data_IF_244606158421
#
_entry.id   IF_244606158421
#
_cell.length_a   1.000
_cell.length_b   1.000
_cell.length_c   1.000
_cell.angle_alpha   90.00
_cell.angle_beta   90.00
_cell.angle_gamma   90.00
#
_symmetry.space_group_name_H-M   'P 1'
#
loop_
_entity.id
_entity.type
_entity.pdbx_description
1 polymer ?
#
# COMPACT_ATOMS: atom_id res chain seq x y z
N UNK A 1 -13.73 -35.95 4.07
CA UNK A 1 -13.04 -35.55 3.13
C UNK A 1 -12.55 -34.53 3.49
N UNK A 2 -11.31 -34.51 2.88
CA UNK A 2 -10.25 -34.02 3.52
C UNK A 2 -9.39 -32.97 2.31
N UNK A 3 -9.66 -31.67 3.04
CA UNK A 3 -9.42 -30.08 2.27
C UNK A 3 -8.17 -29.90 2.07
N UNK A 4 -7.74 -30.15 0.56
CA UNK A 4 -6.00 -29.51 0.22
C UNK A 4 -6.00 -28.22 0.56
N UNK A 5 -5.01 -28.11 0.82
CA UNK A 5 -4.86 -26.85 1.62
C UNK A 5 -4.33 -26.36 0.10
N UNK A 6 -4.54 -24.94 -0.13
CA UNK A 6 -4.04 -23.92 -0.98
C UNK A 6 -2.38 -23.95 -1.48
N UNK A 7 -2.03 -24.73 -2.75
CA UNK A 7 -0.41 -25.00 -2.51
C UNK A 7 -0.13 -24.12 -2.85
N UNK A 8 1.17 -23.98 -2.23
CA UNK A 8 1.92 -22.38 -2.26
C UNK A 8 2.56 -22.64 -3.97
N UNK A 9 2.43 -20.84 -4.06
CA UNK A 9 3.26 -20.68 -5.27
C UNK A 9 4.54 -21.59 -5.96
N UNK A 10 5.10 -22.00 -6.77
CA UNK A 10 5.65 -23.02 -7.26
C UNK A 10 6.29 -22.03 -8.57
N UNK A 11 7.72 -22.15 -8.75
CA UNK A 11 8.47 -21.68 -9.90
C UNK A 11 8.67 -23.15 -10.36
N UNK A 12 8.18 -23.38 -11.63
CA UNK A 12 8.19 -24.28 -12.27
C UNK A 12 9.59 -24.67 -13.15
N UNK A 13 9.47 -22.97 -13.36
CA UNK A 13 11.15 -22.40 -14.54
C UNK A 13 11.70 -21.35 -13.95
N UNK A 14 12.86 -20.77 -14.34
CA UNK A 14 13.66 -19.70 -14.36
C UNK A 14 14.79 -19.77 -14.83
N UNK A 15 14.82 -19.01 -16.25
CA UNK A 15 16.32 -18.08 -16.81
C UNK A 15 16.05 -16.89 -16.15
N UNK A 16 17.74 -16.55 -17.57
CA UNK A 16 17.48 -15.20 -17.85
C UNK A 16 16.67 -14.27 -18.71
N UNK A 17 15.62 -14.92 -18.78
CA UNK A 17 14.55 -14.42 -19.94
C UNK A 17 13.32 -14.43 -19.63
N UNK A 18 12.97 -15.84 -19.34
CA UNK A 18 11.70 -16.55 -18.80
C UNK A 18 11.52 -16.85 -17.50
N UNK A 19 10.07 -16.86 -16.46
CA UNK A 19 9.54 -17.24 -15.25
C UNK A 19 8.65 -17.75 -15.89
N UNK A 20 8.22 -19.55 -15.43
CA UNK A 20 7.21 -19.85 -15.23
C UNK A 20 7.06 -20.33 -14.13
N UNK A 21 5.30 -20.10 -13.33
CA UNK A 21 5.07 -20.18 -11.96
C UNK A 21 3.69 -20.69 -11.74
N UNK A 22 3.38 -21.64 -11.45
CA UNK A 22 1.92 -21.72 -10.77
C UNK A 22 1.42 -20.62 -9.49
N UNK A 23 0.47 -20.23 -9.93
CA UNK A 23 0.00 -19.43 -8.91
C UNK A 23 -1.65 -19.84 -8.68
N UNK A 24 -2.36 -20.15 -7.60
CA UNK A 24 -3.45 -20.77 -7.62
C UNK A 24 -3.38 -21.76 -9.04
N UNK A 25 -4.64 -22.12 -9.42
CA UNK A 25 -5.10 -22.76 -10.95
C UNK A 25 -4.66 -21.77 -11.87
N UNK A 26 -3.92 -20.69 -12.24
CA UNK A 26 -3.25 -20.24 -13.24
C UNK A 26 -2.59 -20.36 -13.48
N UNK A 27 -1.50 -20.66 -14.77
CA UNK A 27 0.17 -20.82 -15.27
C UNK A 27 0.51 -19.54 -15.66
N UNK A 28 1.36 -18.61 -14.78
CA UNK A 28 1.86 -17.96 -15.53
C UNK A 28 2.96 -17.67 -16.61
N UNK A 29 3.82 -17.00 -16.98
CA UNK A 29 4.70 -16.55 -18.38
C UNK A 29 4.85 -15.35 -18.22
N UNK A 30 5.82 -15.38 -17.75
CA UNK A 30 6.73 -13.71 -17.53
C UNK A 30 7.84 -13.93 -18.61
N UNK A 31 8.18 -12.83 -19.70
CA UNK A 31 9.34 -12.37 -20.50
C UNK A 31 10.10 -11.72 -19.70
N UNK A 32 10.94 -11.88 -19.36
CA UNK A 32 11.79 -10.22 -18.27
C UNK A 32 13.28 -10.67 -18.92
N UNK A 33 13.46 -9.64 -19.62
CA UNK A 33 15.30 -9.47 -19.60
C UNK A 33 15.14 -8.95 -18.11
N UNK A 34 16.58 -10.17 -17.67
CA UNK A 34 17.33 -9.43 -15.77
C UNK A 34 17.68 -8.19 -15.48
N UNK A 35 17.02 -7.29 -16.18
CA UNK A 35 16.88 -6.01 -14.97
C UNK A 35 16.68 -6.50 -13.13
N UNK A 36 17.23 -6.46 -12.07
CA UNK A 36 16.71 -6.85 -11.16
C UNK A 36 15.69 -5.46 -10.67
N UNK A 37 14.65 -6.00 -10.98
CA UNK A 37 13.56 -5.61 -10.48
C UNK A 37 13.55 -4.95 -8.71
N UNK A 38 14.22 -3.67 -8.79
CA UNK A 38 14.39 -3.55 -7.59
C UNK A 38 13.05 -2.52 -7.30
N UNK A 39 12.15 -3.73 -6.59
CA UNK A 39 10.71 -3.40 -6.04
C UNK A 39 10.83 -2.88 -4.77
N UNK A 40 11.89 -2.58 -4.10
CA UNK A 40 12.02 -2.06 -2.74
C UNK A 40 12.39 -0.46 -3.31
N UNK A 41 11.42 0.68 -2.82
CA UNK A 41 11.20 2.13 -2.69
C UNK A 41 11.37 2.94 -1.69
N UNK A 42 11.96 3.79 -1.25
CA UNK A 42 11.49 4.63 -0.06
C UNK A 42 11.55 5.64 -0.70
N UNK A 43 10.66 7.05 -0.26
CA UNK A 43 10.41 8.33 -0.84
C UNK A 43 10.39 8.89 0.82
N UNK A 44 10.73 10.06 1.02
CA UNK A 44 10.78 11.10 1.79
C UNK A 44 10.08 12.06 1.32
N UNK A 45 8.72 12.31 2.16
CA UNK A 45 7.87 13.42 1.77
C UNK A 45 8.12 14.44 2.99
N UNK A 46 8.72 15.27 2.65
CA UNK A 46 8.26 16.63 3.53
C UNK A 46 7.37 17.39 3.84
N UNK A 47 6.94 18.24 4.68
CA UNK A 47 5.78 18.82 4.69
C UNK A 47 5.56 19.55 3.54
N UNK A 48 6.61 20.63 3.34
CA UNK A 48 6.58 21.31 1.81
C UNK A 48 6.37 20.68 0.78
N UNK A 49 6.17 19.76 0.45
CA UNK A 49 6.38 18.72 -1.10
C UNK A 49 4.68 18.52 -0.98
N UNK A 50 4.20 19.10 -2.21
CA UNK A 50 2.49 18.85 -2.42
C UNK A 50 2.41 17.24 -3.41
N UNK A 51 3.35 16.85 -3.59
CA UNK A 51 3.54 15.28 -4.41
C UNK A 51 4.75 14.79 -5.00
N UNK A 52 4.74 13.64 -4.77
CA UNK A 52 6.14 12.57 -5.53
C UNK A 52 5.72 11.56 -6.29
N UNK A 53 6.48 11.67 -7.43
CA UNK A 53 6.39 10.68 -8.56
C UNK A 53 6.94 9.57 -8.14
N UNK A 54 6.29 8.19 -8.01
CA UNK A 54 6.92 7.16 -7.59
C UNK A 54 7.51 6.00 -8.84
N UNK A 55 8.67 6.09 -9.60
CA UNK A 55 9.22 5.59 -10.49
C UNK A 55 8.91 4.26 -10.84
N UNK A 56 8.70 3.55 -9.37
CA UNK A 56 8.84 2.21 -9.32
C UNK A 56 7.56 1.74 -10.58
N UNK A 57 6.09 2.64 -10.05
CA UNK A 57 5.41 2.47 -10.39
C UNK A 57 4.43 3.26 -11.19
N UNK A 58 5.40 4.58 -12.08
CA UNK A 58 4.63 5.20 -12.36
C UNK A 58 3.59 5.88 -12.18
N UNK A 59 3.30 6.48 -10.87
CA UNK A 59 2.53 6.99 -10.43
C UNK A 59 2.78 7.88 -9.62
N UNK A 60 1.67 8.63 -9.72
CA UNK A 60 1.90 10.27 -8.62
C UNK A 60 1.14 10.01 -7.11
N UNK A 61 1.72 10.57 -6.03
CA UNK A 61 1.44 10.57 -5.30
C UNK A 61 1.07 12.23 -4.94
N UNK A 62 -0.33 12.83 -4.43
CA UNK A 62 -0.32 13.67 -4.35
C UNK A 62 -0.86 14.05 -2.38
N UNK A 63 -0.25 15.24 -1.83
CA UNK A 63 -0.69 15.54 -0.27
C UNK A 63 -1.31 17.12 -0.33
N UNK A 64 -2.11 16.99 0.11
CA UNK A 64 -3.68 18.30 -0.12
C UNK A 64 -3.70 18.37 0.67
N UNK A 65 -3.78 19.52 2.12
CA UNK A 65 -4.09 19.95 3.35
C UNK A 65 -5.55 20.28 3.13
N UNK A 66 -6.53 19.90 4.32
CA UNK A 66 -7.76 20.71 3.92
C UNK A 66 -8.40 20.95 5.42
N UNK A 67 -9.67 22.08 5.59
CA UNK A 67 -9.91 22.37 6.62
C UNK A 67 -11.38 21.45 6.37
N UNK A 68 -11.02 20.50 7.93
CA UNK A 68 -12.52 19.53 7.93
C UNK A 68 -13.86 19.53 7.65
N UNK A 69 -13.91 21.02 7.77
CA UNK A 69 -15.53 21.63 7.52
C UNK A 69 -15.46 21.71 6.23
N UNK A 70 -14.31 22.16 4.97
CA UNK A 70 -14.65 21.78 3.49
C UNK A 70 -14.33 20.63 3.13
N UNK A 71 -14.24 19.75 3.70
CA UNK A 71 -14.32 18.35 2.81
C UNK A 71 -15.19 17.77 2.55
N UNK A 72 -15.14 17.32 1.13
CA UNK A 72 -16.67 16.59 0.50
C UNK A 72 -16.86 15.52 1.65
N UNK A 73 -17.18 14.45 0.60
CA UNK A 73 -17.85 13.37 0.67
C UNK A 73 -16.30 12.67 0.84
N UNK A 74 -15.79 11.58 1.76
CA UNK A 74 -15.14 10.80 2.15
C UNK A 74 -14.55 9.92 0.88
N UNK A 75 -13.65 9.91 -0.13
CA UNK A 75 -13.43 8.36 -1.43
C UNK A 75 -12.97 7.32 -0.84
N UNK A 76 -13.36 6.25 -1.30
CA UNK A 76 -12.56 5.35 -0.79
C UNK A 76 -10.83 5.10 -1.52
N UNK A 77 -10.84 5.52 -2.20
CA UNK A 77 -9.57 5.44 -3.36
C UNK A 77 -8.67 6.84 -2.40
N UNK A 78 -8.69 7.32 -1.69
CA UNK A 78 -7.83 8.32 -0.82
C UNK A 78 -7.39 8.16 0.44
N UNK A 79 -6.71 8.74 1.14
CA UNK A 79 -5.72 8.57 2.51
C UNK A 79 -6.72 9.68 3.10
N UNK A 80 -7.33 10.09 4.15
CA UNK A 80 -7.06 11.08 5.21
C UNK A 80 -6.49 10.50 6.01
N UNK A 81 -6.02 11.41 6.90
CA UNK A 81 -5.03 11.22 8.38
C UNK A 81 -5.80 13.07 8.64
N UNK A 82 -5.93 12.78 10.12
CA UNK A 82 -6.00 13.79 10.69
C UNK A 82 -4.96 14.55 11.06
N UNK A 83 -4.33 15.61 10.63
CA UNK A 83 -3.37 16.16 10.45
C UNK A 83 -2.69 16.44 11.81
N UNK A 84 -3.26 17.19 12.81
CA UNK A 84 -2.60 17.08 14.27
C UNK A 84 -1.88 15.70 14.65
N UNK A 85 -2.15 14.58 14.10
CA UNK A 85 -1.67 13.37 14.25
C UNK A 85 -0.48 12.96 13.53
N UNK A 86 -0.07 13.48 12.39
CA UNK A 86 1.01 13.72 11.23
C UNK A 86 2.11 14.34 11.93
N UNK A 87 3.10 13.53 11.85
CA UNK A 87 5.08 14.00 11.97
C UNK A 87 5.55 13.48 10.40
N UNK A 88 6.08 14.64 10.24
CA UNK A 88 6.55 15.19 9.27
C UNK A 88 8.27 14.58 9.46
N UNK A 89 9.23 13.85 8.62
CA UNK A 89 8.45 13.82 6.84
C UNK A 89 8.00 12.41 7.26
N UNK A 90 7.08 12.00 6.24
CA UNK A 90 6.33 11.19 5.61
C UNK A 90 7.16 10.09 4.50
N UNK A 91 6.98 8.84 5.03
CA UNK A 91 7.72 8.06 4.23
C UNK A 91 6.78 6.91 3.67
N UNK A 92 7.22 7.35 2.26
CA UNK A 92 6.18 6.31 1.06
C UNK A 92 6.81 5.47 0.64
N UNK A 93 6.54 4.29 1.21
CA UNK A 93 7.60 2.94 0.58
C UNK A 93 6.89 1.66 -0.15
N UNK A 94 7.38 0.75 -0.62
CA UNK A 94 6.85 -0.84 -0.62
C UNK A 94 6.81 -1.30 0.59
N UNK A 95 6.49 -2.24 0.90
CA UNK A 95 5.87 -2.80 2.53
C UNK A 95 7.27 -3.75 2.45
N UNK A 96 7.43 -3.99 3.41
CA UNK A 96 8.49 -5.06 4.05
C UNK A 96 7.90 -5.91 4.66
N UNK A 97 8.62 -7.23 4.72
CA UNK A 97 8.32 -8.42 6.12
C UNK A 97 8.12 -7.79 7.04
N UNK A 98 6.92 -8.16 7.75
CA UNK A 98 6.94 -7.75 9.04
C UNK A 98 6.05 -6.68 9.32
N UNK A 99 5.77 -6.18 8.81
CA UNK A 99 4.76 -4.76 8.31
C UNK A 99 3.60 -5.44 8.87
N UNK A 100 3.28 -4.51 9.86
CA UNK A 100 1.74 -4.55 10.38
C UNK A 100 1.37 -3.06 10.37
N UNK A 101 -0.10 -3.03 10.48
CA UNK A 101 -1.09 -1.98 10.67
C UNK A 101 -1.58 -1.92 11.47
N UNK A 102 -2.46 -0.70 12.49
CA UNK A 102 -3.66 -1.56 13.45
C UNK A 102 -4.76 -0.73 12.89
N UNK A 103 -5.42 -1.95 12.43
CA UNK A 103 -6.88 -1.05 11.87
C UNK A 103 -8.25 -1.02 12.35
N UNK A 104 -9.32 0.10 12.22
CA UNK A 104 -10.07 -0.19 13.11
C UNK A 104 -10.94 -0.76 13.38
N UNK A 105 -11.50 -1.53 14.69
CA UNK A 105 -12.72 -2.45 14.97
C UNK A 105 -12.10 -4.27 14.47
N UNK A 106 -10.56 -3.89 14.22
CA UNK A 106 -10.12 -5.34 13.37
C UNK A 106 -8.77 -5.32 14.27
N UNK A 107 -8.55 -4.59 14.97
CA UNK A 107 -7.14 -4.77 15.69
C UNK A 107 -5.58 -4.18 14.89
N UNK A 108 -4.29 -4.73 14.95
CA UNK A 108 -3.28 -5.21 14.66
C UNK A 108 -3.35 -6.81 14.12
N UNK A 109 -2.81 -5.87 12.14
CA UNK A 109 -3.09 -7.14 11.38
C UNK A 109 -1.62 -6.82 10.55
N UNK A 110 -1.07 -7.65 9.85
CA UNK A 110 0.24 -7.74 8.73
C UNK A 110 -0.09 -7.90 8.23
N UNK A 111 0.15 -6.84 7.24
CA UNK A 111 0.43 -6.02 5.72
C UNK A 111 -0.28 -7.41 4.86
N UNK A 112 0.56 -8.21 4.83
CA UNK A 112 0.76 -9.49 4.15
C UNK A 112 -0.15 -10.30 4.23
N UNK A 113 -1.49 -10.30 5.63
CA UNK A 113 -2.14 -11.17 5.39
C UNK A 113 -3.67 -10.18 4.97
N UNK A 114 -3.49 -8.78 5.01
CA UNK A 114 -4.15 -7.96 4.19
C UNK A 114 -4.26 -8.34 2.75
N UNK A 115 -3.39 -8.09 2.42
CA UNK A 115 -3.18 -8.97 0.67
C UNK A 115 -3.21 -10.36 0.34
N UNK A 116 -3.22 -11.31 1.17
CA UNK A 116 -3.88 -12.64 0.78
C UNK A 116 -5.09 -12.72 0.63
N UNK A 117 -5.68 -11.74 1.59
CA UNK A 117 -7.31 -11.89 1.94
C UNK A 117 -8.12 -10.96 0.60
N UNK A 118 -7.22 -9.82 0.59
CA UNK A 118 -7.68 -9.29 -0.75
C UNK A 118 -7.12 -10.13 -2.17
N UNK A 119 -6.60 -11.06 -2.05
CA UNK A 119 -6.01 -12.07 -3.69
C UNK A 119 -5.38 -10.88 -4.40
N UNK A 120 -4.30 -10.72 -3.82
CA UNK A 120 -3.41 -9.48 -4.59
C UNK A 120 -1.99 -10.69 -5.34
N UNK A 121 -1.81 -10.70 -6.13
CA UNK A 121 -0.55 -11.66 -6.41
C UNK A 121 0.56 -10.88 -6.09
N UNK A 122 1.17 -12.03 -5.33
CA UNK A 122 2.86 -11.87 -4.68
C UNK A 122 3.66 -10.68 -5.17
N UNK A 123 3.87 -10.81 -6.79
CA UNK A 123 4.35 -9.95 -7.60
C UNK A 123 3.62 -8.11 -7.74
N UNK A 124 2.60 -8.11 -7.36
CA UNK A 124 1.59 -6.74 -7.22
C UNK A 124 2.52 -6.22 -6.01
N UNK A 125 1.91 -7.30 -5.00
CA UNK A 125 2.00 -6.57 -3.68
C UNK A 125 2.85 -6.07 -3.74
N UNK A 126 4.14 -5.81 -3.67
CA UNK A 126 5.68 -5.20 -3.61
C UNK A 126 5.62 -4.00 -4.08
N UNK A 127 4.52 -3.34 -5.46
CA UNK A 127 4.23 -2.61 -5.92
C UNK A 127 3.16 -1.27 -5.22
N UNK A 128 2.37 -2.29 -4.03
CA UNK A 128 1.45 -1.42 -3.63
C UNK A 128 2.17 -0.10 -2.52
N UNK A 129 2.17 0.92 -3.02
CA UNK A 129 2.72 2.11 -1.47
C UNK A 129 2.01 2.05 -0.32
N UNK A 130 2.41 2.48 0.53
CA UNK A 130 2.18 2.63 2.16
C UNK A 130 3.04 3.81 2.71
N UNK A 131 2.16 4.50 3.39
CA UNK A 131 2.18 5.55 4.01
C UNK A 131 2.93 5.21 5.37
N UNK A 132 3.84 5.71 5.85
CA UNK A 132 4.57 5.70 7.29
C UNK A 132 4.36 7.50 7.88
N UNK A 133 3.87 7.70 9.12
CA UNK A 133 4.13 8.90 9.52
C UNK A 133 4.87 7.67 11.30
N UNK A 134 5.86 9.07 10.74
CA UNK A 134 6.95 8.49 12.17
C UNK A 134 7.51 6.96 11.92
N UNK A 135 7.16 6.40 13.23
CA UNK A 135 7.63 4.80 12.86
C UNK A 135 6.37 3.86 12.61
N UNK A 136 5.52 4.35 12.83
CA UNK A 136 4.21 3.76 12.12
C UNK A 136 3.41 3.67 10.63
N UNK A 137 3.10 2.40 10.38
CA UNK A 137 2.21 2.65 9.26
C UNK A 137 0.77 3.38 9.41
N UNK A 138 0.91 4.11 8.61
CA UNK A 138 -0.59 5.24 8.84
C UNK A 138 -1.51 4.66 7.83
N UNK A 139 -1.23 4.69 6.52
CA UNK A 139 -2.29 4.24 5.37
C UNK A 139 -1.87 2.74 4.60
N UNK A 140 -2.41 2.34 3.56
CA UNK A 140 -1.96 1.47 2.89
C UNK A 140 -2.95 1.95 1.24
N UNK A 141 -2.52 2.14 0.10
CA UNK A 141 -3.14 2.38 -1.15
C UNK A 141 -3.42 1.60 -1.73
N UNK A 142 -4.43 0.55 -0.93
CA UNK A 142 -4.95 -0.49 -1.57
C UNK A 142 -5.73 -0.25 -3.02
N UNK A 143 -6.39 0.90 -3.08
CA UNK A 143 -6.66 1.10 -4.30
C UNK A 143 -6.16 1.07 -5.19
N UNK A 144 -4.48 1.14 -5.99
CA UNK A 144 -3.77 0.32 -6.54
C UNK A 144 -3.99 -0.79 -7.21
N UNK A 145 -4.97 -1.87 -6.17
CA UNK A 145 -5.67 -3.35 -6.84
C UNK A 145 -7.09 -3.26 -7.00
N UNK A 146 -7.53 -1.50 -6.91
CA UNK A 146 -8.82 -2.07 -6.81
C UNK A 146 -9.68 -1.88 -5.66
N UNK A 147 -9.30 -1.70 -4.33
CA UNK A 147 -9.71 -2.24 -3.25
C UNK A 147 -9.73 -0.90 -2.47
N UNK A 148 -10.55 -0.37 -1.20
CA UNK A 148 -10.63 0.41 -0.49
C UNK A 148 -9.60 0.59 0.11
N UNK A 149 -9.03 2.06 0.70
CA UNK A 149 -7.88 2.23 1.07
C UNK A 149 -7.90 2.06 2.82
N UNK A 150 -7.10 1.57 3.25
CA UNK A 150 -6.67 1.58 4.68
C UNK A 150 -6.11 2.49 5.63
N UNK A 151 -6.56 3.10 6.42
CA UNK A 151 -5.97 3.90 7.17
C UNK A 151 -6.18 2.97 8.90
N UNK A 152 -4.62 3.85 9.50
CA UNK A 152 -4.38 2.67 10.76
C UNK A 152 -5.29 3.69 11.69
N UNK A 153 -5.63 3.17 12.76
CA UNK A 153 -6.23 3.65 13.89
C UNK A 153 -6.03 4.92 15.02
N UNK A 154 -4.49 5.33 14.47
CA UNK A 154 -3.93 6.37 15.45
C UNK A 154 -4.14 7.68 14.58
N UNK A 155 -4.19 7.22 13.33
CA UNK A 155 -4.35 8.36 12.41
C UNK A 155 -5.67 8.90 11.63
N UNK A 156 -6.63 8.30 12.28
CA UNK A 156 -7.75 8.66 11.53
C UNK A 156 -8.48 10.00 12.10
N UNK A 157 -9.10 10.53 11.48
CA UNK A 157 -10.27 11.80 11.64
C UNK A 157 -10.92 11.65 13.20
N UNK A 158 -11.17 12.17 13.97
CA UNK A 158 -12.60 12.00 14.75
C UNK A 158 -12.72 13.33 14.75
N UNK A 159 -14.47 13.92 16.07
CA UNK A 159 -14.70 14.57 16.13
C UNK A 159 -13.87 16.08 16.30
N UNK A 160 -12.60 15.93 16.60
CA UNK A 160 -11.83 16.93 16.95
C UNK A 160 -10.97 17.76 15.55
N UNK A 161 -10.77 16.58 15.38
CA UNK A 161 -9.96 17.03 13.73
C UNK A 161 -10.16 18.42 13.11
N UNK A 162 -9.26 19.52 13.56
CA UNK A 162 -9.33 20.82 12.23
C UNK A 162 -9.07 20.48 11.11
N UNK A 163 -8.26 19.95 10.72
CA UNK A 163 -7.62 19.83 9.31
C UNK A 163 -7.28 18.63 9.24
N UNK A 164 -7.54 17.98 7.90
CA UNK A 164 -6.65 17.37 7.55
C UNK A 164 -5.84 17.13 5.69
N UNK A 165 -4.56 15.95 6.25
CA UNK A 165 -4.53 15.75 5.40
C UNK A 165 -4.22 14.73 4.54
N UNK A 166 -5.19 15.03 3.16
CA UNK A 166 -5.37 14.00 1.82
C UNK A 166 -4.42 13.56 1.34
N UNK A 167 -4.47 12.30 1.21
CA UNK A 167 -3.41 11.59 -0.15
C UNK A 167 -4.37 10.99 -1.17
N UNK A 168 -3.64 11.33 -2.08
CA UNK A 168 -4.34 10.72 -3.41
C UNK A 168 -3.18 9.97 -4.30
N UNK A 169 -3.66 9.15 -4.82
CA UNK A 169 -2.41 7.81 -5.88
C UNK A 169 -3.11 8.02 -7.21
N UNK A 170 -2.20 8.29 -8.16
CA UNK A 170 -2.64 9.20 -9.58
C UNK A 170 -1.90 8.13 -10.68
#
# INVERSE_FOLDING_TARGET
>A
MTEKKPQSNKILYKDKYLVISSEYEELVIKKSVVEDINTEYLYTVKEDVSEVYIQEIGRKISFTIVDKGKLGRFEADKLYFDLDKVVYPLIVRSRRPGDKINLPNLGTKKIKSIFINDKVKPLERILIPIILIGDKIAGIFCSYYGKKNRVGREFMIDENTKRVLVCCIE
#
